data_IF_835645132616
#
_entry.id   IF_835645132616
#
_cell.length_a   1.000
_cell.length_b   1.000
_cell.length_c   1.000
_cell.angle_alpha   90.00
_cell.angle_beta   90.00
_cell.angle_gamma   90.00
#
_symmetry.space_group_name_H-M   'P 1'
#
loop_
_entity.id
_entity.type
_entity.pdbx_description
1 polymer ?
#
# COMPACT_ATOMS: atom_id res chain seq x y z
N UNK A 1 -62.28 -18.29 -47.55
CA UNK A 1 -61.93 -17.22 -48.11
C UNK A 1 -60.54 -16.65 -48.50
N UNK A 2 -59.61 -17.70 -48.14
CA UNK A 2 -58.37 -17.87 -48.66
C UNK A 2 -57.56 -17.89 -49.98
N UNK A 3 -58.01 -18.98 -50.65
CA UNK A 3 -58.07 -19.04 -52.14
C UNK A 3 -58.15 -18.16 -52.96
N UNK A 4 -59.07 -16.93 -52.63
CA UNK A 4 -59.07 -16.26 -53.67
C UNK A 4 -58.06 -15.14 -53.52
N UNK A 5 -57.66 -14.60 -52.74
CA UNK A 5 -56.14 -13.79 -52.56
C UNK A 5 -54.87 -14.32 -52.78
N UNK A 6 -54.60 -15.57 -52.91
CA UNK A 6 -53.86 -16.39 -53.15
C UNK A 6 -53.65 -16.27 -54.57
N UNK A 7 -54.96 -16.62 -55.42
CA UNK A 7 -55.10 -16.53 -56.77
C UNK A 7 -54.75 -15.32 -57.33
N UNK A 8 -55.13 -13.77 -56.51
CA UNK A 8 -54.90 -12.36 -56.88
C UNK A 8 -53.56 -12.32 -56.65
N UNK A 9 -52.86 -12.76 -56.02
CA UNK A 9 -51.35 -12.26 -55.72
C UNK A 9 -50.43 -13.36 -56.91
N UNK A 10 -50.91 -14.27 -56.88
CA UNK A 10 -50.30 -15.07 -58.04
C UNK A 10 -50.23 -14.76 -59.28
N UNK A 11 -51.38 -13.99 -60.04
CA UNK A 11 -51.42 -13.79 -61.23
C UNK A 11 -50.85 -12.24 -61.13
N UNK A 12 -50.83 -11.53 -60.05
CA UNK A 12 -50.36 -10.19 -60.03
C UNK A 12 -48.76 -10.08 -59.63
N UNK A 13 -48.16 -11.47 -59.55
CA UNK A 13 -46.94 -11.10 -59.16
C UNK A 13 -45.93 -10.63 -59.83
N UNK A 14 -45.76 -10.18 -60.94
CA UNK A 14 -45.17 -9.20 -61.67
C UNK A 14 -45.10 -7.81 -61.27
N UNK A 15 -46.30 -7.59 -60.57
CA UNK A 15 -46.69 -5.95 -60.21
C UNK A 15 -46.08 -6.04 -59.17
N UNK A 16 -46.52 -6.83 -58.06
CA UNK A 16 -45.44 -7.16 -56.71
C UNK A 16 -43.75 -7.21 -56.60
N UNK A 17 -43.39 -7.76 -57.61
CA UNK A 17 -42.18 -7.68 -58.12
C UNK A 17 -41.15 -6.18 -58.66
N UNK A 18 -41.82 -5.25 -58.10
CA UNK A 18 -40.77 -4.14 -58.31
C UNK A 18 -39.30 -3.87 -57.88
N UNK A 19 -38.97 -3.57 -59.05
CA UNK A 19 -37.17 -3.95 -59.49
C UNK A 19 -36.88 -3.97 -58.18
N UNK A 20 -36.09 -5.21 -57.77
CA UNK A 20 -35.35 -5.13 -56.89
C UNK A 20 -34.09 -4.20 -56.50
N UNK A 21 -33.73 -3.77 -55.05
CA UNK A 21 -32.75 -2.85 -55.33
C UNK A 21 -31.72 -2.51 -56.16
N UNK A 22 -31.68 -1.44 -56.74
CA UNK A 22 -30.90 -0.76 -57.13
C UNK A 22 -29.34 -1.12 -57.05
N UNK A 23 -28.11 -1.78 -58.04
CA UNK A 23 -27.14 -2.21 -57.74
C UNK A 23 -26.30 -1.30 -57.18
N UNK A 24 -26.74 0.37 -57.62
CA UNK A 24 -26.13 1.65 -56.55
C UNK A 24 -26.38 1.60 -54.98
N UNK A 25 -27.60 0.83 -55.03
CA UNK A 25 -27.89 1.49 -53.10
C UNK A 25 -27.19 0.28 -52.34
N UNK A 26 -26.94 -1.42 -53.32
CA UNK A 26 -25.83 -1.99 -52.32
C UNK A 26 -24.65 -1.77 -52.71
N UNK A 27 -24.17 -0.60 -52.99
CA UNK A 27 -22.92 -0.33 -53.51
C UNK A 27 -22.61 0.77 -52.24
N UNK A 28 -23.47 1.19 -52.60
CA UNK A 28 -23.66 1.99 -50.99
C UNK A 28 -23.48 1.89 -49.63
N UNK A 29 -24.66 0.83 -49.64
CA UNK A 29 -24.85 -0.37 -47.91
C UNK A 29 -23.12 -0.62 -48.00
N UNK A 30 -22.45 -0.99 -49.25
CA UNK A 30 -20.92 -1.83 -49.29
C UNK A 30 -20.18 -0.70 -48.11
N UNK A 31 -20.46 0.37 -49.04
CA UNK A 31 -19.26 1.69 -48.46
C UNK A 31 -19.23 2.24 -47.43
N UNK A 32 -20.47 1.98 -46.77
CA UNK A 32 -21.23 2.50 -44.99
C UNK A 32 -20.51 1.28 -44.78
N UNK A 33 -20.77 0.07 -44.50
CA UNK A 33 -20.19 -1.17 -43.78
C UNK A 33 -18.91 -0.87 -43.79
N UNK A 34 -18.19 -1.12 -44.80
CA UNK A 34 -16.57 -1.00 -45.47
C UNK A 34 -15.93 0.83 -43.89
N UNK A 35 -17.00 1.51 -44.41
CA UNK A 35 -16.57 2.97 -43.26
C UNK A 35 -16.80 2.34 -41.98
N UNK A 36 -17.61 1.36 -41.45
CA UNK A 36 -18.16 1.17 -39.80
C UNK A 36 -16.39 -0.12 -39.40
N UNK A 37 -16.47 -0.56 -40.26
CA UNK A 37 -15.17 -1.71 -40.26
C UNK A 37 -13.75 -1.06 -39.88
N UNK A 38 -13.39 0.03 -39.88
CA UNK A 38 -12.23 0.76 -39.47
C UNK A 38 -12.11 0.77 -37.91
N UNK A 39 -11.25 -0.27 -37.39
CA UNK A 39 -11.59 -0.28 -36.09
C UNK A 39 -10.62 0.97 -35.80
N UNK A 40 -11.16 2.44 -35.12
CA UNK A 40 -10.52 3.37 -34.57
C UNK A 40 -9.43 3.19 -33.39
N UNK A 41 -8.24 2.35 -33.95
CA UNK A 41 -6.98 2.36 -33.31
C UNK A 41 -7.37 3.41 -32.10
N UNK A 42 -7.39 2.92 -30.63
CA UNK A 42 -7.38 3.78 -29.86
C UNK A 42 -5.25 3.87 -29.63
N UNK A 43 -5.38 4.50 -29.95
CA UNK A 43 -3.98 4.94 -30.15
C UNK A 43 -3.37 5.66 -28.72
N UNK A 44 -4.33 6.16 -28.53
CA UNK A 44 -4.32 7.46 -27.73
C UNK A 44 -4.48 7.03 -25.97
N UNK A 45 -5.43 5.64 -26.02
CA UNK A 45 -5.41 5.07 -24.47
C UNK A 45 -4.01 4.33 -24.84
N UNK A 46 -3.35 3.96 -25.30
CA UNK A 46 -2.20 2.75 -25.07
C UNK A 46 -1.46 3.98 -24.92
N UNK A 47 -1.20 4.63 -25.41
CA UNK A 47 -0.37 5.65 -25.29
C UNK A 47 -0.13 6.16 -23.74
N UNK A 48 -1.01 6.71 -23.36
CA UNK A 48 -1.44 7.08 -22.24
C UNK A 48 -0.72 5.91 -20.76
N UNK A 49 -1.04 4.72 -21.29
CA UNK A 49 -0.88 3.25 -20.33
C UNK A 49 1.02 3.50 -20.12
N UNK A 50 1.39 3.33 -21.53
CA UNK A 50 2.92 3.52 -21.49
C UNK A 50 3.89 4.66 -20.95
N UNK A 51 2.99 5.63 -20.75
CA UNK A 51 3.47 7.01 -19.77
C UNK A 51 3.37 6.72 -18.52
N UNK A 52 2.57 5.84 -17.90
CA UNK A 52 2.10 5.76 -16.58
C UNK A 52 2.72 4.52 -16.24
N UNK A 53 3.46 3.87 -16.88
CA UNK A 53 3.73 2.62 -16.66
C UNK A 53 5.05 3.13 -16.68
N UNK A 54 5.93 4.32 -17.57
CA UNK A 54 7.22 4.78 -17.34
C UNK A 54 7.54 5.61 -15.82
N UNK A 55 6.20 6.54 -15.55
CA UNK A 55 6.13 7.26 -14.57
C UNK A 55 6.28 6.52 -13.30
N UNK A 56 5.79 5.02 -13.02
CA UNK A 56 5.84 4.09 -11.81
C UNK A 56 6.75 3.52 -11.64
N UNK A 57 8.12 3.29 -12.60
CA UNK A 57 9.21 2.87 -13.12
C UNK A 57 9.76 3.59 -12.41
N UNK A 58 10.24 4.83 -12.61
CA UNK A 58 10.95 6.05 -12.59
C UNK A 58 10.65 6.16 -11.20
N UNK A 59 9.32 6.23 -10.36
CA UNK A 59 9.21 6.61 -9.22
C UNK A 59 9.62 5.68 -8.19
N UNK A 60 9.45 3.77 -8.94
CA UNK A 60 10.01 2.80 -7.82
C UNK A 60 11.62 3.01 -7.79
N UNK A 61 12.15 3.46 -9.21
CA UNK A 61 13.99 3.45 -9.40
C UNK A 61 14.03 4.73 -8.39
N UNK A 62 13.49 5.97 -8.49
CA UNK A 62 13.48 6.77 -7.34
C UNK A 62 13.72 6.77 -5.72
N UNK A 63 12.54 5.78 -5.94
CA UNK A 63 11.93 5.64 -3.96
C UNK A 63 13.74 4.38 -4.02
N UNK A 64 14.03 2.96 -4.94
CA UNK A 64 14.92 2.15 -4.42
C UNK A 64 16.32 3.12 -4.38
N UNK A 65 16.19 3.67 -5.33
CA UNK A 65 18.04 4.65 -5.10
C UNK A 65 17.70 5.87 -3.91
N UNK A 66 17.05 6.33 -3.65
CA UNK A 66 16.90 7.02 -2.39
C UNK A 66 17.12 6.03 -1.12
N UNK A 67 16.37 5.07 -0.96
CA UNK A 67 15.99 3.89 0.13
C UNK A 67 17.72 3.50 0.24
N UNK A 68 18.36 2.72 -1.16
CA UNK A 68 19.69 2.53 -1.03
C UNK A 68 20.72 3.59 -0.71
N UNK A 69 21.05 4.93 -1.22
CA UNK A 69 21.66 5.28 -1.21
C UNK A 69 21.49 6.29 0.73
N UNK A 70 20.45 6.32 1.46
CA UNK A 70 19.80 6.60 2.34
C UNK A 70 20.54 5.08 3.45
N UNK A 71 20.69 4.26 3.25
CA UNK A 71 20.84 3.01 3.85
C UNK A 71 22.80 2.32 3.74
N UNK A 72 22.99 3.16 2.57
CA UNK A 72 24.60 2.46 2.74
C UNK A 72 25.42 3.25 2.96
N UNK A 73 25.82 4.27 3.86
CA UNK A 73 26.74 5.17 4.91
C UNK A 73 26.38 5.38 5.95
N UNK A 74 25.03 5.20 6.47
CA UNK A 74 24.87 5.26 8.21
C UNK A 74 26.14 4.50 8.62
N UNK A 75 26.64 4.83 9.83
CA UNK A 75 27.56 3.91 10.73
C UNK A 75 26.80 3.60 11.72
N UNK A 76 26.84 2.05 11.69
CA UNK A 76 25.11 1.42 12.96
C UNK A 76 26.08 0.97 14.12
N UNK A 77 25.55 0.58 14.84
CA UNK A 77 25.86 0.62 16.28
C UNK A 77 26.74 -0.45 16.40
N UNK A 78 26.79 -1.77 15.71
CA UNK A 78 27.74 -2.92 15.45
C UNK A 78 28.79 -2.97 14.63
N UNK A 79 29.15 -1.57 13.90
CA UNK A 79 30.28 -1.26 13.29
C UNK A 79 31.38 -0.51 14.24
N UNK A 80 30.87 0.06 15.26
CA UNK A 80 31.72 0.81 16.16
C UNK A 80 31.43 -0.26 17.32
N UNK A 81 30.95 -1.08 17.93
CA UNK A 81 31.13 -2.15 19.02
C UNK A 81 30.12 -3.77 18.73
N UNK A 82 30.60 -4.23 18.10
CA UNK A 82 30.19 -5.93 18.18
C UNK A 82 29.28 -6.04 19.32
N UNK A 83 29.79 -6.00 20.69
CA UNK A 83 29.19 -5.92 21.43
C UNK A 83 27.63 -5.55 21.63
N UNK A 84 27.48 -4.00 21.70
CA UNK A 84 26.31 -3.31 21.70
C UNK A 84 25.34 -3.43 20.26
N UNK A 85 25.67 -3.50 19.44
CA UNK A 85 25.35 -3.90 18.24
C UNK A 85 24.48 -5.13 18.54
N UNK A 86 24.49 -6.26 19.48
CA UNK A 86 23.69 -7.83 19.43
C UNK A 86 23.15 -7.53 21.37
N UNK A 87 23.65 -6.62 21.60
CA UNK A 87 22.59 -5.99 22.73
C UNK A 87 21.54 -5.08 22.25
N UNK A 88 21.73 -4.28 21.21
CA UNK A 88 20.57 -3.55 20.33
C UNK A 88 19.86 -4.51 19.84
N UNK A 89 19.92 -5.71 19.12
CA UNK A 89 19.18 -6.25 18.33
C UNK A 89 18.23 -7.16 19.24
N UNK A 90 19.17 -7.67 20.97
CA UNK A 90 18.16 -8.51 21.54
C UNK A 90 16.93 -7.36 21.55
N UNK A 91 17.79 -6.29 22.26
CA UNK A 91 16.34 -5.09 23.28
C UNK A 91 15.31 -4.73 21.96
N UNK A 92 15.54 -4.77 20.63
CA UNK A 92 14.98 -4.35 19.63
C UNK A 92 13.80 -5.45 19.65
N UNK A 93 14.15 -6.66 19.11
CA UNK A 93 13.36 -7.85 19.45
C UNK A 93 12.58 -7.86 20.62
N UNK A 94 13.11 -7.84 21.83
CA UNK A 94 12.39 -7.62 22.86
C UNK A 94 11.33 -6.71 23.00
N UNK A 95 11.30 -5.24 22.50
CA UNK A 95 10.63 -4.19 22.17
C UNK A 95 9.43 -4.46 21.17
N UNK A 96 9.83 -5.20 20.25
CA UNK A 96 8.51 -5.16 19.37
C UNK A 96 7.55 -6.40 19.84
N UNK A 97 7.98 -7.66 20.39
CA UNK A 97 7.48 -8.70 21.02
C UNK A 97 6.78 -7.45 22.17
N UNK A 98 7.18 -6.87 22.68
CA UNK A 98 6.11 -5.74 23.90
C UNK A 98 5.29 -4.58 23.20
N UNK A 99 5.56 -4.44 22.67
CA UNK A 99 4.64 -3.50 21.44
C UNK A 99 3.36 -4.21 20.80
N UNK A 100 3.44 -5.48 20.46
CA UNK A 100 2.60 -6.39 19.85
C UNK A 100 1.79 -7.02 21.40
N UNK A 101 2.09 -7.10 21.90
CA UNK A 101 1.61 -7.33 23.30
C UNK A 101 0.78 -5.82 23.97
N UNK A 102 1.25 -4.89 24.28
CA UNK A 102 0.62 -3.84 24.47
C UNK A 102 -0.70 -3.67 23.38
N UNK A 103 -0.61 -3.91 22.19
CA UNK A 103 -1.59 -3.43 20.75
C UNK A 103 -2.63 -4.54 21.20
N UNK A 104 -3.11 -5.57 22.01
CA UNK A 104 -3.73 -6.82 22.36
C UNK A 104 -4.73 -5.36 23.03
N UNK A 105 -4.59 -4.30 23.95
CA UNK A 105 -5.51 -4.06 25.17
C UNK A 105 -5.48 -2.57 24.51
N UNK A 106 -5.38 -2.29 23.26
CA UNK A 106 -5.93 -0.92 22.63
C UNK A 106 -7.32 -0.61 22.45
N UNK A 107 -7.89 -1.79 22.18
CA UNK A 107 -9.48 -1.76 21.95
C UNK A 107 -10.31 -1.76 23.40
N UNK A 108 -9.09 -2.45 24.42
CA UNK A 108 -9.61 -2.63 26.00
C UNK A 108 -9.80 -0.94 27.14
N UNK A 109 -8.72 -0.05 27.07
CA UNK A 109 -8.04 0.86 27.46
C UNK A 109 -7.48 1.64 26.62
N UNK A 110 -8.29 2.19 25.54
CA UNK A 110 -7.96 3.04 24.44
C UNK A 110 -6.78 4.51 25.12
N UNK A 111 -7.17 5.22 26.08
CA UNK A 111 -7.10 6.01 27.44
C UNK A 111 -5.28 5.77 27.37
N UNK A 112 -5.16 4.63 28.20
CA UNK A 112 -4.16 4.90 28.38
C UNK A 112 -3.04 3.96 27.64
N UNK A 113 -3.21 2.95 26.34
CA UNK A 113 -2.65 2.50 25.29
C UNK A 113 -1.97 4.37 24.64
N UNK A 114 -3.58 5.19 24.40
CA UNK A 114 -2.66 6.40 23.93
C UNK A 114 -1.60 7.36 24.79
N UNK A 115 -1.53 7.08 26.12
CA UNK A 115 -0.22 7.76 26.80
C UNK A 115 0.88 6.94 26.87
N UNK A 116 0.35 5.48 26.83
CA UNK A 116 2.00 4.56 26.85
C UNK A 116 2.80 4.98 25.36
N UNK A 117 1.67 5.00 24.09
CA UNK A 117 2.50 4.91 22.88
C UNK A 117 2.80 6.30 22.86
N UNK A 118 2.59 7.57 23.92
CA UNK A 118 3.13 8.83 23.43
C UNK A 118 4.78 8.49 24.37
N UNK A 119 4.45 7.75 25.67
CA UNK A 119 6.31 8.09 26.13
C UNK A 119 7.03 7.22 25.27
N UNK A 120 6.48 6.04 24.34
CA UNK A 120 7.60 5.56 23.44
C UNK A 120 8.12 6.19 22.33
N UNK A 121 6.87 7.12 21.91
CA UNK A 121 7.16 7.84 20.94
C UNK A 121 8.44 8.99 20.88
N UNK A 122 8.40 9.43 22.89
CA UNK A 122 9.28 10.37 22.64
C UNK A 122 10.60 9.38 23.05
N UNK A 123 10.74 8.40 23.08
CA UNK A 123 12.09 7.35 23.25
C UNK A 123 12.85 7.31 21.69
N UNK A 124 11.78 7.08 20.94
CA UNK A 124 11.72 6.59 19.58
C UNK A 124 12.38 7.74 19.21
N UNK A 125 11.73 8.89 19.52
CA UNK A 125 12.53 10.46 18.74
C UNK A 125 13.84 11.10 19.23
N UNK A 126 14.22 10.49 20.40
CA UNK A 126 15.60 10.58 21.02
C UNK A 126 16.23 9.67 20.64
N UNK A 127 15.94 8.38 20.20
CA UNK A 127 16.87 7.68 19.53
C UNK A 127 17.08 7.78 18.29
N UNK A 128 16.31 8.37 17.51
CA UNK A 128 16.41 8.99 16.10
C UNK A 128 17.40 10.16 15.94
N UNK A 129 17.16 10.95 17.29
CA UNK A 129 18.62 12.06 17.33
C UNK A 129 20.01 11.73 18.15
N UNK A 130 20.10 10.68 18.48
CA UNK A 130 21.06 9.90 18.92
C UNK A 130 22.05 9.12 17.48
N UNK A 131 20.36 8.77 16.95
CA UNK A 131 21.36 7.99 15.25
C UNK A 131 21.82 9.15 14.26
N UNK A 132 21.61 10.44 14.46
CA UNK A 132 22.10 11.02 13.67
C UNK A 132 23.58 12.04 14.10
N UNK A 133 22.99 11.80 15.74
CA UNK A 133 24.68 12.13 16.53
C UNK A 133 25.75 11.63 16.16
N UNK A 134 25.40 9.82 15.95
CA UNK A 134 26.77 9.16 15.99
C UNK A 134 27.05 9.51 14.23
N UNK A 135 26.51 9.88 13.52
CA UNK A 135 26.86 10.46 12.11
C UNK A 135 28.13 11.16 12.00
N UNK A 136 27.84 12.36 13.12
CA UNK A 136 28.51 13.21 13.20
C UNK A 136 29.53 13.38 14.35
N UNK A 137 29.68 12.69 14.99
CA UNK A 137 30.47 13.10 16.62
C UNK A 137 31.63 11.60 16.65
N UNK A 138 33.15 12.70 16.81
CA UNK A 138 34.13 11.49 17.15
C UNK A 138 34.21 10.58 18.26
N UNK A 139 33.35 11.27 19.13
CA UNK A 139 33.06 9.78 20.55
C UNK A 139 31.74 9.10 19.65
N UNK A 140 31.94 8.39 19.10
CA UNK A 140 30.80 7.55 18.39
C UNK A 140 30.27 6.43 19.73
N UNK A 141 31.59 6.10 20.04
CA UNK A 141 31.21 5.07 21.73
C UNK A 141 30.54 5.53 22.60
N UNK A 142 30.24 6.60 22.81
CA UNK A 142 29.34 7.70 24.00
C UNK A 142 27.95 7.88 23.27
N UNK A 143 27.93 7.81 22.15
CA UNK A 143 26.72 7.62 21.74
C UNK A 143 25.76 6.47 21.24
N UNK A 144 26.31 5.54 21.07
CA UNK A 144 26.38 3.80 21.35
C UNK A 144 25.24 3.75 22.27
N UNK A 145 26.85 3.75 23.49
CA UNK A 145 26.18 3.81 24.98
C UNK A 145 25.11 4.06 25.26
N UNK A 146 24.59 5.26 24.62
CA UNK A 146 23.46 6.14 25.10
C UNK A 146 22.20 5.52 24.18
N UNK A 147 22.61 5.39 22.73
CA UNK A 147 21.11 4.28 22.13
C UNK A 147 21.33 2.83 22.58
N UNK A 148 21.92 2.32 23.11
CA UNK A 148 21.50 1.01 23.58
C UNK A 148 21.04 1.29 25.17
N UNK A 149 21.38 2.14 25.80
CA UNK A 149 20.95 2.67 27.08
C UNK A 149 19.29 3.15 26.48
N UNK A 150 18.78 3.90 25.53
CA UNK A 150 17.41 4.51 25.48
C UNK A 150 16.62 2.85 24.77
N UNK A 151 17.29 2.11 24.24
CA UNK A 151 16.58 0.99 23.71
C UNK A 151 16.17 -0.09 25.15
N UNK A 152 16.88 0.02 26.10
CA UNK A 152 16.93 -0.41 27.52
C UNK A 152 15.77 0.15 28.33
N UNK A 153 15.66 1.49 28.41
CA UNK A 153 14.60 2.24 28.76
C UNK A 153 13.19 2.48 27.91
N UNK A 154 13.51 2.14 26.77
CA UNK A 154 11.63 1.77 26.22
C UNK A 154 11.83 0.17 26.36
N UNK A 155 12.01 -0.94 26.67
CA UNK A 155 11.85 -2.32 27.33
C UNK A 155 11.00 -1.84 28.52
N UNK A 156 12.16 -1.52 29.68
CA UNK A 156 12.06 -1.11 30.75
C UNK A 156 10.50 -0.14 31.14
N UNK A 157 10.13 0.16 30.26
CA UNK A 157 9.01 1.39 30.32
C UNK A 157 7.62 0.68 29.53
N UNK A 158 7.75 -0.93 28.79
CA UNK A 158 7.04 -1.41 28.50
C UNK A 158 6.43 -2.63 28.98
N UNK A 159 7.33 -2.81 29.43
CA UNK A 159 7.14 -3.83 30.75
C UNK A 159 6.26 -3.65 32.08
N UNK A 160 6.74 -2.12 32.68
CA UNK A 160 6.23 -1.20 33.50
C UNK A 160 4.21 -1.08 32.79
N UNK A 161 4.26 -0.70 31.67
CA UNK A 161 2.80 -0.48 31.26
C UNK A 161 2.30 -1.58 31.01
N UNK A 162 2.74 -2.74 30.87
CA UNK A 162 2.08 -4.04 30.73
C UNK A 162 1.70 -4.49 31.99
N UNK A 163 2.38 -4.49 32.83
CA UNK A 163 1.85 -4.47 34.42
C UNK A 163 0.73 -3.80 35.27
N UNK A 164 0.94 -2.31 34.64
CA UNK A 164 -0.27 -1.46 34.62
C UNK A 164 -1.94 -1.94 34.25
N UNK A 165 -1.45 -2.23 32.93
CA UNK A 165 -2.47 -2.70 32.11
C UNK A 165 -3.13 -4.16 32.88
N UNK A 166 -2.23 -4.64 33.27
CA UNK A 166 -2.86 -6.59 33.96
C UNK A 166 -3.61 -5.96 35.53
N UNK A 167 -2.79 -5.09 36.11
CA UNK A 167 -3.61 -4.90 37.14
C UNK A 167 -4.69 -4.08 36.96
N UNK A 168 -4.90 -3.26 36.18
CA UNK A 168 -6.28 -2.36 35.96
C UNK A 168 -7.28 -4.31 35.48
N UNK A 169 -6.98 -4.75 34.53
CA UNK A 169 -7.71 -5.51 34.30
C UNK A 169 -8.57 -6.67 35.25
N UNK A 170 -7.53 -7.02 36.52
CA UNK A 170 -7.69 -7.77 37.60
C UNK A 170 -8.47 -7.02 38.40
N UNK A 171 -8.52 -5.87 38.98
CA UNK A 171 -9.62 -4.94 39.57
C UNK A 171 -10.76 -4.63 38.72
N UNK A 172 -10.69 -4.89 37.47
CA UNK A 172 -12.04 -4.29 37.10
C UNK A 172 -12.76 -6.09 37.00
N UNK A 173 -12.37 -7.26 36.89
CA UNK A 173 -12.98 -8.58 37.10
C UNK A 173 -13.38 -8.89 38.01
N UNK A 174 -12.70 -8.25 39.56
CA UNK A 174 -12.85 -8.38 40.92
C UNK A 174 -13.85 -7.37 41.13
N UNK A 175 -14.34 -6.54 40.49
CA UNK A 175 -15.39 -5.21 40.84
C UNK A 175 -16.64 -5.74 39.88
N UNK A 176 -16.42 -6.25 39.19
CA UNK A 176 -17.57 -6.97 38.45
C UNK A 176 -18.41 -8.27 38.64
N UNK A 177 -18.00 -8.86 39.87
CA UNK A 177 -18.66 -9.94 40.62
C UNK A 177 -19.43 -9.48 42.16
#
# INVERSE_FOLDING_TARGET
MSNKLEGFVKDNKKEFEVKGPSNQLWAKIEAELDKKEQPKKSIKLYQWMSVAAILVVSLGIYFTYNYKLVSNNEIEVAQISPEFGQREVTFVSQIEEKKDSLAIYATQNPELYQQFTADLKNLDAEYEKLKLELQKTPNQLFVVKAMVKNREMQLQVLKQQLTIINQVNQYKKESSI
#
